data_IF_769897296589
#
_entry.id   IF_769897296589
#
_cell.length_a   1.000
_cell.length_b   1.000
_cell.length_c   1.000
_cell.angle_alpha   90.00
_cell.angle_beta   90.00
_cell.angle_gamma   90.00
#
_symmetry.space_group_name_H-M   'P 1'
#
loop_
_entity.id
_entity.type
_entity.pdbx_description
1 polymer ?
#
# COMPACT_ATOMS: atom_id res chain seq x y z
N UNK A 1 7.91 -22.48 -7.29
CA UNK A 1 8.39 -22.29 -6.05
C UNK A 1 8.36 -20.85 -5.52
N UNK A 2 7.92 -20.64 -4.41
CA UNK A 2 7.46 -19.38 -3.58
C UNK A 2 9.21 -19.40 -3.03
N UNK A 3 9.91 -18.67 -3.27
CA UNK A 3 11.35 -17.84 -2.61
C UNK A 3 10.54 -17.50 -1.20
N UNK A 4 10.72 -18.28 -0.37
CA UNK A 4 10.45 -17.61 1.25
C UNK A 4 12.10 -17.09 1.21
N UNK A 5 11.82 -15.53 1.02
CA UNK A 5 12.85 -14.33 1.20
C UNK A 5 12.61 -14.72 3.07
N UNK A 6 13.85 -14.99 3.77
CA UNK A 6 13.97 -15.22 5.08
C UNK A 6 14.52 -13.72 5.30
N UNK A 7 13.06 -13.24 5.88
CA UNK A 7 12.70 -12.13 6.05
C UNK A 7 13.64 -10.88 7.58
N UNK A 8 14.75 -11.68 8.38
CA UNK A 8 15.28 -11.23 8.99
C UNK A 8 16.35 -10.73 9.13
N UNK A 9 17.34 -10.56 7.89
CA UNK A 9 18.08 -10.13 7.96
C UNK A 9 18.73 -8.71 6.92
N UNK A 10 17.68 -9.10 6.19
CA UNK A 10 17.84 -7.55 5.00
C UNK A 10 17.86 -6.15 5.19
N UNK A 11 18.64 -5.44 4.97
CA UNK A 11 18.68 -4.28 5.34
C UNK A 11 18.11 -3.30 4.18
N UNK A 12 17.11 -2.16 4.22
CA UNK A 12 16.49 -1.47 3.29
C UNK A 12 17.22 -0.11 3.87
N UNK A 13 18.31 0.74 2.91
CA UNK A 13 18.35 2.21 2.74
C UNK A 13 18.18 3.00 1.67
N UNK A 14 17.42 3.99 2.20
CA UNK A 14 16.86 4.97 1.11
C UNK A 14 17.58 6.28 1.89
N UNK A 15 17.71 7.16 0.52
CA UNK A 15 19.16 8.26 0.45
C UNK A 15 18.27 9.23 0.19
N UNK A 16 17.60 10.56 0.52
CA UNK A 16 16.90 11.44 0.40
C UNK A 16 17.73 12.65 0.39
N UNK A 17 17.81 13.48 -0.76
CA UNK A 17 18.71 14.88 -1.13
C UNK A 17 18.11 15.87 -0.11
N UNK A 18 16.68 15.77 0.29
CA UNK A 18 16.00 17.70 1.28
C UNK A 18 15.06 15.88 2.40
N UNK A 19 14.63 16.74 3.20
CA UNK A 19 13.72 16.37 4.33
C UNK A 19 12.39 16.20 4.06
N UNK A 20 11.94 16.97 3.38
CA UNK A 20 10.45 16.75 2.60
C UNK A 20 10.58 15.30 1.80
N UNK A 21 11.35 15.27 0.80
CA UNK A 21 11.65 13.88 0.29
C UNK A 21 11.73 12.89 1.30
N UNK A 22 12.53 12.89 2.12
CA UNK A 22 12.75 11.71 3.25
C UNK A 22 11.60 11.40 3.83
N UNK A 23 10.95 12.58 4.14
CA UNK A 23 8.98 11.97 5.01
C UNK A 23 8.73 11.73 4.19
N UNK A 24 8.03 12.12 3.22
CA UNK A 24 7.10 11.49 2.29
C UNK A 24 7.72 10.09 1.27
N UNK A 25 9.30 9.83 1.30
CA UNK A 25 9.63 8.16 1.38
C UNK A 25 9.53 7.16 2.88
N UNK A 26 9.61 8.07 3.98
CA UNK A 26 9.60 7.00 5.05
C UNK A 26 8.35 6.71 5.74
N UNK A 27 7.09 7.62 4.94
CA UNK A 27 5.99 7.41 5.44
C UNK A 27 5.41 6.30 4.54
N UNK A 28 6.02 5.90 3.18
CA UNK A 28 5.15 4.65 2.21
C UNK A 28 5.32 3.93 3.14
N UNK A 29 6.69 3.34 3.76
CA UNK A 29 7.14 2.45 4.44
C UNK A 29 6.65 2.21 5.36
N UNK A 30 6.30 3.24 6.46
CA UNK A 30 5.71 3.26 7.57
C UNK A 30 4.22 2.59 7.55
N UNK A 31 3.23 3.45 6.12
CA UNK A 31 1.81 2.46 5.68
C UNK A 31 1.99 1.29 5.77
N UNK A 32 3.25 0.72 5.29
CA UNK A 32 3.25 -1.42 5.81
C UNK A 32 3.50 -1.76 6.82
N UNK A 33 3.95 -1.08 7.72
CA UNK A 33 3.72 -1.72 9.69
C UNK A 33 5.45 -1.56 9.83
N UNK A 34 6.15 -0.97 8.93
CA UNK A 34 7.56 -0.89 9.36
C UNK A 34 8.04 0.06 10.17
N UNK A 35 8.95 0.27 11.28
CA UNK A 35 9.43 1.24 11.92
C UNK A 35 10.89 1.40 11.21
N UNK A 36 10.83 3.06 10.64
CA UNK A 36 11.36 3.19 10.02
C UNK A 36 12.22 5.04 10.76
N UNK A 37 12.88 5.42 10.41
CA UNK A 37 13.36 6.24 11.22
C UNK A 37 14.24 7.16 10.01
N UNK A 38 14.09 8.70 10.37
CA UNK A 38 14.63 9.79 9.39
C UNK A 38 16.09 10.38 10.18
N UNK A 39 17.32 10.46 9.68
CA UNK A 39 18.69 10.40 9.86
C UNK A 39 19.34 11.89 9.18
N UNK A 40 20.28 12.26 9.44
CA UNK A 40 20.59 13.63 8.89
C UNK A 40 22.18 13.33 9.09
N UNK A 41 22.76 12.30 9.71
CA UNK A 41 23.63 11.69 9.33
C UNK A 41 24.05 9.85 9.30
N UNK A 42 25.67 9.42 8.70
CA UNK A 42 25.49 8.11 8.73
C UNK A 42 25.81 8.01 10.18
N UNK A 43 24.69 6.99 10.96
CA UNK A 43 24.93 6.40 12.38
C UNK A 43 25.52 5.02 12.38
N UNK A 44 25.91 5.31 13.65
CA UNK A 44 27.30 3.88 14.02
C UNK A 44 26.50 3.12 13.79
N UNK A 45 25.35 2.83 14.25
CA UNK A 45 24.67 1.40 14.12
C UNK A 45 23.57 1.73 14.13
N UNK A 46 22.76 0.57 13.05
CA UNK A 46 21.55 0.69 12.09
C UNK A 46 21.00 -0.30 12.83
N UNK A 47 19.66 -0.63 13.82
CA UNK A 47 19.49 -1.72 14.64
C UNK A 47 17.71 -1.42 13.21
N UNK A 48 17.41 -0.46 12.81
CA UNK A 48 16.21 -1.48 11.82
C UNK A 48 16.39 -1.49 11.07
N UNK A 49 15.04 -2.07 9.90
CA UNK A 49 15.32 -3.17 9.06
C UNK A 49 15.32 -2.01 7.98
N UNK A 50 14.94 -0.65 8.42
CA UNK A 50 14.59 0.30 7.58
C UNK A 50 15.22 1.43 7.91
N UNK A 51 16.07 2.32 7.06
CA UNK A 51 16.62 3.80 7.32
C UNK A 51 16.66 4.85 6.21
N UNK A 52 16.44 5.32 6.63
CA UNK A 52 15.84 6.81 5.86
C UNK A 52 17.33 8.05 6.43
N UNK A 53 18.36 8.38 5.44
CA UNK A 53 19.09 9.54 5.20
C UNK A 53 19.04 10.21 4.57
N UNK A 54 18.58 11.54 4.99
CA UNK A 54 18.67 12.97 4.68
C UNK A 54 20.17 13.26 4.52
N UNK A 55 20.11 13.58 3.13
CA UNK A 55 21.84 14.35 2.84
C UNK A 55 21.62 15.71 2.97
N UNK A 56 20.88 16.92 2.85
CA UNK A 56 20.62 18.04 2.63
C UNK A 56 21.26 18.34 1.64
N UNK A 57 21.87 17.70 0.24
CA UNK A 57 22.45 17.87 -0.75
C UNK A 57 21.81 18.47 -2.23
N UNK A 58 20.66 18.57 -1.88
CA UNK A 58 19.49 19.26 -2.89
C UNK A 58 20.46 21.02 -3.51
N UNK A 59 20.80 21.90 -2.75
CA UNK A 59 20.93 23.17 -2.71
C UNK A 59 22.54 23.57 -2.25
N UNK A 60 22.98 22.24 -2.23
CA UNK A 60 24.64 22.39 -2.25
C UNK A 60 25.31 22.32 -3.81
N UNK A 61 26.25 22.55 -4.07
CA UNK A 61 27.53 22.46 -5.53
C UNK A 61 27.03 21.12 -6.19
N UNK A 62 27.18 20.29 -7.21
CA UNK A 62 27.15 19.43 -7.18
C UNK A 62 28.05 18.43 -6.83
N UNK A 63 29.51 19.38 -6.89
CA UNK A 63 31.04 18.04 -6.21
C UNK A 63 30.73 18.15 -4.90
N UNK A 64 30.21 19.00 -4.18
CA UNK A 64 30.10 18.50 -2.78
C UNK A 64 28.89 17.60 -2.10
N UNK A 65 27.80 17.71 -3.40
CA UNK A 65 26.15 16.80 -3.14
C UNK A 65 26.97 15.19 -3.38
N UNK A 66 27.84 15.28 -4.40
CA UNK A 66 28.50 14.24 -4.92
C UNK A 66 29.60 13.46 -3.58
N UNK A 67 30.40 13.90 -3.11
CA UNK A 67 31.69 13.39 -2.21
C UNK A 67 30.74 13.22 -0.23
N UNK A 68 29.27 14.07 -0.24
CA UNK A 68 29.12 14.26 0.69
C UNK A 68 28.75 12.63 0.87
N UNK A 69 27.36 12.10 -0.39
CA UNK A 69 26.67 11.10 -0.13
C UNK A 69 27.67 9.79 -0.73
N UNK A 70 28.80 10.19 -1.52
CA UNK A 70 29.73 9.12 -1.50
C UNK A 70 30.78 8.73 -0.10
N UNK A 71 30.81 9.50 1.08
CA UNK A 71 31.16 9.32 2.09
C UNK A 71 30.15 8.61 2.93
N UNK A 72 28.63 9.20 3.13
CA UNK A 72 27.64 8.55 3.57
C UNK A 72 27.67 6.98 3.22
N UNK A 73 27.08 6.90 1.86
CA UNK A 73 27.64 5.23 1.47
C UNK A 73 28.73 4.20 1.94
N UNK A 74 29.41 5.03 1.48
CA UNK A 74 31.04 4.37 1.85
C UNK A 74 31.02 3.94 3.78
N UNK A 75 30.84 4.89 4.21
CA UNK A 75 30.44 4.27 5.86
C UNK A 75 30.04 3.73 5.97
N UNK A 76 28.61 3.53 5.29
CA UNK A 76 27.56 2.76 5.60
C UNK A 76 27.98 1.37 5.01
N UNK A 77 28.80 1.06 3.63
CA UNK A 77 28.56 -0.22 3.68
C UNK A 77 29.68 -0.75 4.23
N UNK A 78 30.90 -0.28 4.74
CA UNK A 78 31.64 -0.82 5.75
C UNK A 78 31.63 -1.49 6.58
N UNK A 79 29.85 -1.46 7.44
CA UNK A 79 29.46 -1.13 8.52
C UNK A 79 28.30 -2.42 8.65
N UNK A 80 28.08 -2.76 7.29
CA UNK A 80 26.84 -3.93 6.91
C UNK A 80 26.33 -3.56 5.51
N UNK A 81 25.48 -4.51 5.33
CA UNK A 81 25.30 -4.95 3.69
C UNK A 81 24.15 -4.69 3.53
N UNK A 82 23.29 -3.95 2.08
CA UNK A 82 22.34 -3.25 2.58
C UNK A 82 21.63 -4.13 1.04
N UNK A 83 20.77 -4.85 1.44
CA UNK A 83 19.94 -5.49 -0.08
C UNK A 83 19.03 -5.20 -1.29
N UNK A 84 18.63 -3.61 -0.21
CA UNK A 84 18.60 -2.90 -1.43
C UNK A 84 18.54 -1.22 -0.48
N UNK A 85 18.97 -0.65 -1.88
CA UNK A 85 19.41 1.18 -2.19
C UNK A 85 18.31 1.59 -3.11
N UNK A 86 17.71 2.57 -2.17
CA UNK A 86 17.24 3.59 -3.12
C UNK A 86 17.55 4.84 -3.11
N UNK A 87 17.41 5.67 -4.38
CA UNK A 87 18.05 7.57 -3.98
C UNK A 87 16.50 8.26 -4.37
N UNK A 88 16.36 8.80 -3.16
CA UNK A 88 15.36 9.59 -3.72
C UNK A 88 15.23 10.85 -4.20
N UNK A 89 14.61 10.86 -5.43
CA UNK A 89 14.76 12.63 -5.83
C UNK A 89 13.46 13.15 -5.89
N UNK A 90 13.34 14.38 -6.18
CA UNK A 90 12.54 15.56 -6.34
C UNK A 90 11.68 14.85 -7.74
N UNK A 91 10.28 15.02 -6.98
CA UNK A 91 9.44 14.54 -8.59
C UNK A 91 9.30 15.59 -9.02
N UNK A 92 10.13 16.56 -9.36
CA UNK A 92 9.88 17.71 -10.07
C UNK A 92 11.26 17.98 -10.94
N UNK A 93 12.22 17.09 -10.60
CA UNK A 93 14.21 16.71 -11.12
C UNK A 93 14.76 17.82 -10.74
N UNK A 94 14.37 18.56 -9.23
CA UNK A 94 15.68 19.91 -8.99
C UNK A 94 16.66 18.73 -8.09
N UNK A 95 17.82 19.55 -8.29
CA UNK A 95 18.69 19.08 -7.24
C UNK A 95 20.09 18.20 -8.11
N UNK A 96 20.74 17.89 -7.25
CA UNK A 96 22.02 17.21 -7.80
C UNK A 96 22.67 15.37 -8.36
N UNK A 97 20.80 15.25 -8.83
CA UNK A 97 20.49 14.14 -9.48
C UNK A 97 21.33 12.97 -9.81
N UNK A 98 21.89 13.57 -10.73
CA UNK A 98 23.42 12.88 -11.70
C UNK A 98 24.70 12.88 -10.66
N UNK A 99 25.51 13.87 -10.15
CA UNK A 99 26.18 13.45 -8.88
C UNK A 99 25.61 13.05 -7.40
N UNK A 100 25.13 12.39 -7.33
CA UNK A 100 24.39 12.02 -6.09
C UNK A 100 24.44 10.44 -6.41
N UNK A 101 23.38 10.11 -7.86
CA UNK A 101 23.58 8.86 -8.67
C UNK A 101 25.20 8.29 -8.76
N UNK A 102 26.12 8.75 -9.06
CA UNK A 102 27.52 8.87 -9.32
C UNK A 102 28.25 8.55 -8.30
N UNK A 103 27.69 9.27 -7.30
CA UNK A 103 28.19 8.23 -5.66
C UNK A 103 27.95 7.51 -5.50
N UNK A 104 26.58 6.56 -5.50
CA UNK A 104 26.08 5.44 -4.92
C UNK A 104 26.50 4.60 -5.91
N UNK A 105 26.76 4.94 -7.24
CA UNK A 105 26.91 3.32 -8.32
C UNK A 105 28.18 3.47 -8.09
N UNK A 106 29.09 4.69 -7.89
CA UNK A 106 30.90 4.17 -7.58
C UNK A 106 30.97 3.57 -6.32
N UNK A 107 30.41 3.15 -5.29
CA UNK A 107 30.62 3.06 -4.00
C UNK A 107 29.38 1.38 -4.02
N UNK A 108 28.05 1.67 -4.26
CA UNK A 108 27.52 0.34 -4.06
C UNK A 108 27.82 -0.72 -5.45
N UNK A 109 28.12 -0.19 -6.75
CA UNK A 109 27.96 -1.07 -7.78
C UNK A 109 27.17 -1.81 -7.82
N UNK A 110 25.79 -1.30 -8.48
CA UNK A 110 24.97 -1.76 -8.62
C UNK A 110 24.53 -2.68 -10.25
N UNK A 111 24.11 -3.61 -10.60
CA UNK A 111 24.36 -4.13 -12.07
C UNK A 111 23.46 -3.50 -13.08
N UNK A 112 22.32 -3.06 -11.94
CA UNK A 112 21.48 -2.26 -13.25
C UNK A 112 20.87 -0.57 -12.18
N UNK A 113 20.84 0.05 -12.89
CA UNK A 113 20.08 1.14 -12.55
C UNK A 113 19.24 1.34 -12.82
N UNK A 114 17.76 1.46 -12.17
CA UNK A 114 16.00 1.94 -12.49
C UNK A 114 16.25 3.83 -12.52
N UNK A 115 15.73 4.22 -13.21
CA UNK A 115 15.73 5.64 -13.11
C UNK A 115 13.90 6.05 -13.71
N UNK A 116 13.27 6.33 -12.69
CA UNK A 116 11.69 6.50 -12.89
C UNK A 116 11.06 7.16 -12.11
N UNK A 117 11.48 9.19 -11.93
CA UNK A 117 11.00 9.84 -11.13
C UNK A 117 9.43 10.46 -11.00
N UNK A 118 8.56 10.14 -11.92
CA UNK A 118 7.11 10.07 -12.27
C UNK A 118 6.43 9.61 -10.55
N UNK A 119 5.30 10.48 -10.55
CA UNK A 119 4.35 10.22 -9.60
C UNK A 119 3.21 10.61 -9.84
N UNK A 120 2.11 9.78 -10.37
CA UNK A 120 0.70 9.99 -11.15
C UNK A 120 -0.26 11.06 -10.44
N UNK A 121 -0.19 9.98 -8.95
CA UNK A 121 -1.01 10.61 -7.99
C UNK A 121 -0.93 12.36 -7.72
N UNK A 122 0.18 12.62 -7.89
CA UNK A 122 0.64 14.30 -8.21
C UNK A 122 0.37 14.91 -9.90
N UNK A 123 -0.29 14.56 -10.31
CA UNK A 123 -0.02 14.84 -12.01
C UNK A 123 1.16 14.93 -12.27
N UNK A 124 2.85 13.93 -12.02
CA UNK A 124 3.61 13.81 -12.21
C UNK A 124 4.08 13.17 -13.21
N UNK A 125 4.01 13.00 -14.69
CA UNK A 125 4.42 11.90 -15.45
C UNK A 125 5.81 12.01 -16.74
N UNK A 126 5.77 10.80 -16.70
CA UNK A 126 7.23 10.87 -18.04
C UNK A 126 6.56 9.99 -19.25
N UNK A 127 6.55 11.04 -20.33
CA UNK A 127 6.07 10.46 -21.41
C UNK A 127 6.85 10.96 -22.90
N UNK A 128 7.20 9.65 -23.50
CA UNK A 128 8.28 9.84 -25.20
C UNK A 128 9.66 10.28 -24.28
N UNK A 129 10.32 9.86 -23.08
CA UNK A 129 11.02 10.66 -22.15
C UNK A 129 11.27 11.83 -21.31
N UNK A 130 9.83 12.55 -21.56
CA UNK A 130 9.70 13.87 -21.15
C UNK A 130 9.09 14.02 -20.03
N UNK A 131 9.76 14.64 -19.00
CA UNK A 131 9.10 14.53 -17.53
C UNK A 131 7.80 15.71 -17.68
N UNK A 132 7.05 15.66 -17.31
CA UNK A 132 5.75 16.59 -17.25
C UNK A 132 5.17 16.96 -15.79
N UNK A 133 4.02 17.95 -15.60
CA UNK A 133 3.43 18.30 -14.06
C UNK A 133 2.55 18.99 -14.80
N UNK A 134 1.48 18.22 -14.83
CA UNK A 134 0.21 18.20 -15.46
C UNK A 134 0.08 18.63 -16.44
N UNK A 135 0.52 17.85 -17.39
CA UNK A 135 0.58 17.79 -18.55
C UNK A 135 1.82 18.48 -19.13
N UNK A 136 2.27 19.06 -18.53
CA UNK A 136 3.28 20.73 -19.36
C UNK A 136 4.79 19.86 -18.94
N UNK A 137 5.13 20.04 -19.67
CA UNK A 137 7.04 19.91 -19.97
C UNK A 137 7.90 20.45 -18.96
N UNK A 138 8.18 20.05 -17.89
CA UNK A 138 8.67 20.49 -16.85
C UNK A 138 9.59 21.59 -16.65
N UNK A 139 10.58 21.63 -17.94
CA UNK A 139 11.88 22.86 -18.35
C UNK A 139 10.19 24.03 -18.16
N UNK A 140 9.16 24.17 -18.84
CA UNK A 140 7.98 25.13 -19.07
C UNK A 140 7.18 25.43 -18.14
N UNK A 141 7.54 24.80 -16.75
CA UNK A 141 6.65 25.30 -15.54
C UNK A 141 7.66 26.23 -14.64
N UNK A 142 7.20 26.94 -13.09
CA UNK A 142 7.73 27.54 -12.32
C UNK A 142 9.04 26.42 -11.69
N UNK A 143 8.70 25.52 -12.20
CA UNK A 143 10.11 24.68 -11.41
C UNK A 143 11.94 25.27 -12.60
N UNK A 144 11.60 25.62 -13.68
CA UNK A 144 12.22 26.29 -14.95
C UNK A 144 12.75 27.58 -14.10
N UNK A 145 11.88 28.06 -13.12
CA UNK A 145 12.18 29.33 -12.55
C UNK A 145 12.88 29.23 -10.99
N UNK A 146 12.89 28.07 -10.08
CA UNK A 146 13.47 28.00 -9.19
C UNK A 146 14.57 28.44 -8.90
N UNK A 147 14.51 29.76 -7.85
CA UNK A 147 15.86 30.47 -7.82
C UNK A 147 17.41 29.70 -7.17
N UNK A 148 17.18 28.67 -7.11
CA UNK A 148 18.26 28.08 -6.37
C UNK A 148 18.67 26.25 -7.06
N UNK A 149 17.42 25.95 -7.88
CA UNK A 149 18.18 24.71 -8.37
C UNK A 149 17.05 24.71 -9.98
N UNK A 150 16.94 25.87 -10.36
CA UNK A 150 16.21 25.74 -12.26
C UNK A 150 16.25 24.56 -12.43
N UNK A 151 15.35 23.65 -13.32
CA UNK A 151 14.88 22.71 -13.88
C UNK A 151 15.13 22.97 -15.31
N UNK A 152 16.37 22.45 -15.84
CA UNK A 152 17.09 23.16 -17.66
C UNK A 152 16.35 22.11 -18.51
N UNK A 153 16.24 20.97 -18.08
CA UNK A 153 15.77 19.57 -18.88
C UNK A 153 14.49 18.96 -18.75
N UNK A 154 13.95 18.60 -19.51
CA UNK A 154 12.65 17.87 -18.81
C UNK A 154 12.92 16.20 -19.86
N UNK A 155 13.75 16.40 -21.13
CA UNK A 155 13.89 14.59 -21.15
C UNK A 155 14.95 13.82 -20.12
N UNK A 156 14.70 13.14 -19.81
CA UNK A 156 14.90 11.68 -18.27
C UNK A 156 16.40 11.10 -18.95
N UNK A 157 16.85 10.87 -20.69
CA UNK A 157 17.44 10.68 -21.14
C UNK A 157 18.41 10.95 -21.04
N UNK A 158 18.39 12.42 -21.76
CA UNK A 158 19.33 13.20 -21.78
C UNK A 158 19.95 14.18 -20.35
N UNK A 159 18.95 14.15 -19.43
CA UNK A 159 19.92 14.00 -18.41
C UNK A 159 20.81 13.11 -17.67
N UNK A 160 19.99 11.80 -17.80
CA UNK A 160 20.99 10.96 -17.54
C UNK A 160 22.26 11.20 -18.50
N UNK A 161 22.36 11.11 -19.76
CA UNK A 161 23.33 11.10 -20.43
C UNK A 161 24.09 12.21 -20.25
N UNK A 162 23.84 13.00 -19.49
CA UNK A 162 24.91 14.13 -19.51
C UNK A 162 26.52 13.77 -17.94
N UNK A 163 25.85 12.44 -17.09
CA UNK A 163 26.10 12.07 -16.31
C UNK A 163 27.36 10.79 -16.67
N UNK A 164 26.30 9.68 -17.64
CA UNK A 164 27.17 8.72 -18.06
C UNK A 164 27.00 8.46 -19.24
N UNK A 165 28.70 7.82 -19.89
CA UNK A 165 28.72 7.58 -21.17
C UNK A 165 28.47 6.35 -21.51
N UNK A 166 27.99 5.60 -20.83
CA UNK A 166 27.28 4.02 -21.25
C UNK A 166 25.39 4.49 -22.05
N UNK A 167 25.28 3.76 -22.52
CA UNK A 167 23.74 3.71 -23.30
C UNK A 167 22.91 4.08 -22.38
N UNK A 168 21.39 4.80 -22.62
CA UNK A 168 20.78 4.71 -21.46
C UNK A 168 19.35 4.15 -22.16
N UNK A 169 18.81 2.90 -21.83
CA UNK A 169 17.66 2.25 -22.32
C UNK A 169 16.67 2.80 -21.89
N UNK A 170 15.89 3.45 -22.38
CA UNK A 170 14.34 4.22 -22.67
C UNK A 170 13.59 3.11 -23.03
N UNK A 171 12.97 2.99 -22.35
CA UNK A 171 11.70 1.93 -22.22
C UNK A 171 10.18 3.05 -21.95
N UNK A 172 9.99 2.98 -22.97
CA UNK A 172 8.39 3.74 -23.64
C UNK A 172 6.93 3.09 -22.69
N UNK A 173 6.14 3.83 -22.40
CA UNK A 173 5.03 3.03 -22.03
C UNK A 173 4.25 2.12 -23.27
N UNK A 174 4.94 1.92 -24.19
CA UNK A 174 4.06 1.02 -25.73
C UNK A 174 5.51 0.12 -25.02
N UNK A 175 6.28 -0.16 -24.83
CA UNK A 175 7.42 -1.80 -24.36
C UNK A 175 6.76 -1.67 -23.13
N UNK A 176 6.83 -1.16 -22.27
CA UNK A 176 6.46 -1.39 -20.35
C UNK A 176 5.07 -1.87 -20.32
N UNK A 177 4.19 -1.79 -21.20
CA UNK A 177 2.90 -2.39 -21.67
C UNK A 177 2.68 -3.91 -22.23
N UNK A 178 4.04 -4.25 -23.08
CA UNK A 178 4.22 -5.30 -23.58
C UNK A 178 5.58 -6.30 -22.96
N UNK A 179 5.29 -6.96 -21.48
CA UNK A 179 6.14 -7.09 -20.73
C UNK A 179 7.34 -8.55 -21.46
N UNK A 180 6.60 -9.17 -22.23
CA UNK A 180 7.38 -10.16 -22.57
C UNK A 180 8.43 -10.28 -23.41
N UNK A 181 8.67 -8.20 -24.11
CA UNK A 181 10.05 -7.75 -24.57
C UNK A 181 11.03 -7.25 -24.12
N UNK A 182 10.53 -6.91 -22.58
CA UNK A 182 11.69 -6.34 -21.68
C UNK A 182 12.75 -7.20 -20.90
N UNK A 183 13.75 -7.13 -21.39
CA UNK A 183 14.36 -8.13 -20.33
C UNK A 183 15.69 -6.89 -19.72
N UNK A 184 15.86 -6.43 -18.35
CA UNK A 184 16.83 -6.19 -17.68
C UNK A 184 18.03 -6.63 -17.84
N UNK A 185 18.87 -6.95 -18.92
CA UNK A 185 19.60 -7.65 -19.49
C UNK A 185 21.01 -7.30 -20.50
N UNK A 186 20.21 -5.77 -20.86
CA UNK A 186 20.91 -5.49 -22.40
C UNK A 186 22.09 -3.84 -21.91
N UNK A 187 22.06 -3.91 -20.61
CA UNK A 187 22.57 -2.09 -20.68
C UNK A 187 22.32 -1.97 -18.73
N UNK A 188 22.89 -1.10 -18.25
CA UNK A 188 23.00 -0.50 -16.58
C UNK A 188 22.31 0.55 -16.63
N UNK A 189 21.55 1.26 -17.46
CA UNK A 189 20.97 2.46 -17.24
C UNK A 189 19.63 2.29 -17.80
N UNK A 190 18.33 2.30 -16.64
CA UNK A 190 17.31 2.28 -17.54
C UNK A 190 16.26 3.27 -16.99
N UNK A 191 15.61 3.88 -17.94
CA UNK A 191 14.70 5.56 -17.71
C UNK A 191 13.36 5.27 -18.58
N UNK A 192 12.66 5.10 -17.81
CA UNK A 192 11.10 4.63 -17.76
C UNK A 192 10.25 5.74 -17.91
N UNK A 193 9.36 5.64 -19.35
CA UNK A 193 7.92 6.42 -19.32
C UNK A 193 7.14 5.64 -18.36
N UNK A 194 6.28 6.66 -17.53
CA UNK A 194 5.09 6.29 -16.28
C UNK A 194 4.54 7.33 -16.42
N UNK A 195 3.09 6.89 -16.71
CA UNK A 195 1.69 7.71 -16.57
C UNK A 195 0.88 7.46 -15.67
N UNK A 196 0.47 5.88 -15.54
CA UNK A 196 -0.11 5.32 -14.66
C UNK A 196 0.43 5.04 -12.93
N UNK A 197 -0.40 4.40 -12.17
CA UNK A 197 0.25 4.17 -10.91
C UNK A 197 0.63 2.69 -11.78
N UNK A 198 -0.40 1.99 -12.24
CA UNK A 198 0.06 0.54 -12.55
C UNK A 198 1.08 0.31 -13.70
N UNK A 199 1.86 1.54 -14.36
CA UNK A 199 3.20 1.44 -14.79
C UNK A 199 4.38 1.42 -13.75
N UNK A 200 4.13 2.14 -12.86
CA UNK A 200 5.23 2.02 -11.69
C UNK A 200 5.11 0.72 -10.98
N UNK A 201 3.92 -0.15 -10.81
CA UNK A 201 3.63 -1.39 -10.26
C UNK A 201 4.70 -2.44 -11.45
N UNK A 202 4.08 -1.93 -12.54
CA UNK A 202 4.73 -3.16 -13.77
C UNK A 202 6.72 -2.75 -13.85
N UNK A 203 6.95 -1.71 -13.76
CA UNK A 203 8.16 -1.41 -13.43
C UNK A 203 9.28 -1.68 -12.17
N UNK A 204 8.50 -2.26 -10.85
CA UNK A 204 8.62 -2.64 -9.76
C UNK A 204 8.81 -4.57 -9.64
N UNK A 205 7.46 -4.46 -10.33
CA UNK A 205 7.45 -5.68 -10.25
C UNK A 205 8.89 -6.45 -11.00
N UNK A 206 9.03 -5.90 -12.51
CA UNK A 206 10.17 -6.39 -13.28
C UNK A 206 11.61 -6.39 -12.46
N UNK A 207 11.31 -5.14 -11.64
CA UNK A 207 12.85 -5.13 -11.35
C UNK A 207 12.96 -6.27 -9.74
N UNK A 208 12.49 -6.10 -9.24
CA UNK A 208 11.87 -7.27 -7.98
C UNK A 208 12.39 -8.77 -8.89
N UNK A 209 11.60 -9.14 -9.42
CA UNK A 209 11.64 -10.13 -10.47
C UNK A 209 12.93 -10.80 -10.94
N UNK A 210 13.25 -9.24 -11.56
CA UNK A 210 15.15 -9.62 -12.17
C UNK A 210 16.02 -10.10 -11.16
N UNK A 211 16.10 -10.39 -9.95
CA UNK A 211 16.83 -11.05 -9.03
C UNK A 211 18.42 -10.08 -9.17
N UNK A 212 18.73 -8.73 -9.54
CA UNK A 212 19.28 -8.01 -10.04
C UNK A 212 19.55 -7.11 -8.85
N UNK A 213 21.27 -7.02 -8.50
CA UNK A 213 21.62 -5.25 -7.65
C UNK A 213 20.97 -4.08 -8.49
N UNK A 214 20.49 -3.85 -7.83
CA UNK A 214 19.64 -2.89 -8.17
C UNK A 214 19.82 -1.09 -7.60
N UNK A 215 20.14 -0.29 -7.89
CA UNK A 215 19.65 1.28 -7.78
C UNK A 215 18.45 1.57 -7.97
N UNK A 216 17.84 2.05 -7.05
CA UNK A 216 16.68 2.20 -7.55
C UNK A 216 16.33 3.78 -7.41
N UNK A 217 16.23 4.45 -8.54
CA UNK A 217 16.10 6.36 -8.31
C UNK A 217 14.66 6.72 -8.96
N UNK A 218 14.34 7.14 -8.10
CA UNK A 218 12.83 7.93 -8.16
C UNK A 218 12.29 8.60 -6.98
N UNK A 219 10.95 8.75 -7.26
CA UNK A 219 10.45 10.15 -6.57
C UNK A 219 9.38 9.27 -5.22
N UNK A 220 8.53 9.64 -4.39
CA UNK A 220 7.88 8.51 -3.46
C UNK A 220 7.01 7.53 -4.13
N UNK A 221 6.73 8.43 -5.49
CA UNK A 221 5.93 7.34 -6.25
C UNK A 221 6.17 5.72 -6.61
N UNK A 222 7.86 5.58 -7.33
CA UNK A 222 8.36 4.71 -7.40
C UNK A 222 8.40 3.59 -5.78
N UNK A 223 8.78 4.22 -5.07
CA UNK A 223 8.94 3.33 -3.84
C UNK A 223 7.90 2.94 -3.13
N UNK A 224 6.55 3.32 -3.69
CA UNK A 224 5.23 3.13 -3.25
C UNK A 224 4.72 1.69 -3.76
N UNK A 225 5.08 1.76 -5.15
CA UNK A 225 5.00 0.82 -6.00
C UNK A 225 6.44 -0.36 -5.51
N UNK A 226 7.25 -0.04 -5.29
CA UNK A 226 7.95 -1.08 -4.82
C UNK A 226 7.39 -1.65 -3.79
N UNK A 227 7.30 -0.86 -2.82
CA UNK A 227 6.85 -1.89 -1.69
C UNK A 227 5.35 -2.16 -1.71
N UNK A 228 4.37 -2.10 -2.70
CA UNK A 228 2.94 -2.63 -3.03
C UNK A 228 3.38 -4.02 -3.88
N UNK A 229 4.96 -4.22 -4.46
CA UNK A 229 4.98 -5.67 -4.95
C UNK A 229 6.01 -6.73 -3.61
N UNK A 230 6.81 -5.72 -2.74
CA UNK A 230 7.52 -6.61 -1.94
C UNK A 230 6.74 -7.14 -0.64
N UNK A 231 5.75 -6.20 -0.35
CA UNK A 231 5.04 -6.03 0.93
C UNK A 231 3.91 -5.45 0.38
N UNK A 232 2.89 -6.30 -0.28
CA UNK A 232 0.93 -5.81 -0.35
C UNK A 232 0.88 -5.51 0.80
N UNK A 233 0.03 -4.38 0.49
CA UNK A 233 -0.75 -3.87 1.27
C UNK A 233 -2.05 -5.34 2.25
N UNK A 234 -2.49 -6.13 3.08
CA UNK A 234 -3.32 -7.07 3.01
C UNK A 234 -4.82 -6.05 2.98
N UNK A 235 -5.57 -6.92 2.14
CA UNK A 235 -6.93 -6.45 2.27
C UNK A 235 -7.84 -6.09 3.58
N UNK A 236 -8.75 -5.08 3.70
CA UNK A 236 -9.50 -5.30 4.97
C UNK A 236 -11.03 -5.55 4.30
N UNK A 237 -11.38 -6.77 5.88
CA UNK A 237 -12.77 -7.37 5.97
C UNK A 237 -13.57 -6.51 6.23
N UNK A 238 -14.93 -5.99 5.85
CA UNK A 238 -16.17 -5.61 6.42
C UNK A 238 -16.74 -6.29 7.12
N UNK A 239 -17.45 -6.62 8.11
CA UNK A 239 -19.01 -6.92 8.15
C UNK A 239 -19.86 -6.07 8.50
N UNK A 240 -20.86 -5.97 7.97
CA UNK A 240 -21.97 -5.30 8.27
C UNK A 240 -23.16 -5.93 8.89
N UNK A 241 -23.80 -6.07 10.38
CA UNK A 241 -24.94 -6.80 10.38
C UNK A 241 -25.88 -6.19 10.93
N UNK A 242 -25.75 -4.92 10.79
CA UNK A 242 -26.87 -3.65 11.35
C UNK A 242 -27.62 -3.80 9.85
N UNK A 243 -28.88 -3.63 10.43
CA UNK A 243 -30.46 -3.13 9.31
C UNK A 243 -30.75 -1.84 9.51
N UNK A 244 -30.16 -1.52 9.97
CA UNK A 244 -30.33 0.19 10.02
C UNK A 244 -30.40 0.48 8.74
N UNK A 245 -31.45 2.13 8.22
CA UNK A 245 -31.24 2.73 7.33
C UNK A 245 -30.02 3.78 7.22
N UNK A 246 -29.06 3.79 7.65
CA UNK A 246 -27.93 4.57 8.03
C UNK A 246 -26.57 3.48 7.58
N UNK A 247 -26.55 2.32 8.01
CA UNK A 247 -25.83 0.73 7.40
C UNK A 247 -26.05 0.75 6.22
N UNK A 248 -27.73 0.95 5.75
CA UNK A 248 -27.61 1.21 4.13
C UNK A 248 -27.32 1.80 3.33
N UNK A 249 -27.40 3.07 4.03
CA UNK A 249 -26.54 4.47 2.91
C UNK A 249 -25.30 3.80 3.08
N UNK A 250 -24.37 3.36 3.67
CA UNK A 250 -22.88 3.35 4.33
C UNK A 250 -22.34 2.43 2.99
N UNK A 251 -23.59 0.88 3.10
CA UNK A 251 -23.38 0.06 2.27
C UNK A 251 -23.51 0.21 0.79
N UNK A 252 -24.33 1.33 0.17
CA UNK A 252 -24.67 1.38 -0.85
C UNK A 252 -23.37 2.82 -1.29
N UNK A 253 -22.69 3.78 -0.47
CA UNK A 253 -21.51 4.95 -0.49
C UNK A 253 -20.27 3.93 -0.82
N UNK A 254 -19.72 2.85 0.24
CA UNK A 254 -18.95 2.05 -0.39
C UNK A 254 -18.94 1.56 -1.35
N UNK A 255 -20.27 0.82 -1.93
CA UNK A 255 -20.08 0.37 -3.34
C UNK A 255 -20.25 0.71 -4.48
N UNK A 256 -20.57 2.50 -4.29
CA UNK A 256 -20.17 3.47 -5.56
C UNK A 256 -18.83 4.11 -5.68
N UNK A 257 -18.52 3.73 -4.42
CA UNK A 257 -16.75 4.26 -4.13
C UNK A 257 -15.96 2.55 -4.65
N UNK A 258 -16.28 1.96 -5.45
CA UNK A 258 -15.88 0.74 -6.06
C UNK A 258 -15.19 -0.42 -5.08
N UNK A 259 -16.49 -0.58 -3.67
CA UNK A 259 -15.89 -1.55 -2.65
C UNK A 259 -16.77 -2.81 -2.96
N UNK A 260 -15.61 -3.88 -3.14
CA UNK A 260 -16.54 -5.13 -3.09
C UNK A 260 -17.42 -5.43 -2.11
N UNK A 261 -18.54 -5.27 -2.32
CA UNK A 261 -19.91 -5.47 -1.28
C UNK A 261 -20.69 -6.59 -1.51
N UNK A 262 -20.74 -8.04 -0.70
CA UNK A 262 -21.30 -9.19 -0.69
C UNK A 262 -22.53 -9.43 0.18
N UNK A 263 -23.64 -9.48 -0.56
CA UNK A 263 -24.37 -9.66 0.20
C UNK A 263 -24.85 -11.29 0.46
N UNK A 264 -24.67 -11.62 1.78
CA UNK A 264 -25.11 -13.24 1.65
C UNK A 264 -26.57 -13.33 2.09
N UNK A 265 -26.82 -14.47 0.74
CA UNK A 265 -28.50 -15.10 1.07
C UNK A 265 -28.91 -16.34 1.78
N UNK A 266 -29.65 -15.55 3.09
CA UNK A 266 -29.68 -16.02 4.27
C UNK A 266 -30.66 -16.73 3.73
N UNK A 267 -31.23 -16.89 2.79
CA UNK A 267 -32.55 -17.61 2.61
C UNK A 267 -31.84 -19.12 2.48
N UNK A 268 -30.79 -19.07 1.05
CA UNK A 268 -30.14 -20.16 0.79
C UNK A 268 -29.82 -20.69 2.35
N UNK A 269 -29.05 -20.20 2.99
CA UNK A 269 -28.03 -20.47 3.82
C UNK A 269 -29.11 -21.42 5.03
N UNK A 270 -30.45 -21.01 5.04
CA UNK A 270 -31.44 -21.70 5.81
C UNK A 270 -31.61 -22.94 5.13
N UNK A 271 -31.22 -23.13 3.99
CA UNK A 271 -32.26 -24.11 3.29
C UNK A 271 -30.99 -25.19 2.81
N UNK A 272 -29.60 -24.38 2.34
CA UNK A 272 -28.55 -25.62 1.85
C UNK A 272 -27.59 -24.78 2.41
N UNK A 273 -26.99 -24.86 4.49
CA UNK A 273 -26.61 -24.39 5.05
C UNK A 273 -24.82 -24.62 4.89
N UNK A 274 -24.73 -26.30 4.37
CA UNK A 274 -23.13 -26.63 4.01
C UNK A 274 -23.09 -26.10 2.58
N UNK A 275 -24.15 -25.95 1.81
CA UNK A 275 -23.57 -25.90 0.10
C UNK A 275 -23.26 -24.24 -0.42
N UNK A 276 -24.24 -23.70 0.35
CA UNK A 276 -24.54 -22.31 0.20
C UNK A 276 -22.81 -20.91 0.89
N UNK A 277 -22.57 -22.33 2.43
CA UNK A 277 -21.63 -21.42 3.20
C UNK A 277 -20.44 -21.73 2.07
N UNK A 278 -20.04 -23.38 1.84
CA UNK A 278 -18.89 -23.50 1.06
C UNK A 278 -18.51 -22.55 -0.51
N UNK A 279 -19.98 -22.43 -0.98
CA UNK A 279 -19.95 -21.44 -2.63
C UNK A 279 -19.48 -20.02 -2.13
N UNK A 280 -19.87 -18.99 -1.06
CA UNK A 280 -20.00 -18.35 -0.65
C UNK A 280 -18.88 -18.12 0.39
N UNK A 281 -17.55 -18.70 0.95
CA UNK A 281 -16.46 -18.63 1.16
C UNK A 281 -15.36 -18.74 0.06
N UNK A 282 -15.70 -19.54 -0.78
CA UNK A 282 -14.82 -19.72 -1.93
C UNK A 282 -14.75 -18.34 -2.32
N UNK A 283 -15.91 -17.55 -3.08
CA UNK A 283 -16.26 -16.21 -3.63
C UNK A 283 -15.34 -15.23 -2.62
N UNK A 284 -15.44 -15.40 -1.27
CA UNK A 284 -15.11 -14.00 -0.46
C UNK A 284 -13.37 -14.40 -0.47
N UNK A 285 -12.79 -15.45 -0.43
CA UNK A 285 -11.52 -15.58 -0.58
C UNK A 285 -11.12 -15.71 -2.06
N UNK A 286 -11.34 -15.75 -2.68
CA UNK A 286 -11.10 -15.49 -4.05
C UNK A 286 -10.61 -13.88 -4.36
N UNK A 287 -11.69 -13.36 -3.97
CA UNK A 287 -11.36 -11.78 -4.41
C UNK A 287 -10.74 -11.04 -2.83
N UNK A 288 -10.11 -11.59 -1.41
CA UNK A 288 -9.39 -11.56 -0.63
C UNK A 288 -7.61 -12.06 -0.91
N UNK A 289 -7.39 -13.15 -1.81
CA UNK A 289 -6.44 -13.58 -2.89
C UNK A 289 -6.25 -12.31 -3.29
N UNK A 290 -7.21 -11.85 -4.41
CA UNK A 290 -6.59 -10.81 -5.28
C UNK A 290 -6.12 -9.45 -4.23
N UNK A 291 -6.28 -9.48 -3.13
CA UNK A 291 -5.57 -8.18 -2.47
C UNK A 291 -6.85 -7.24 -2.28
N UNK A 292 -8.17 -7.56 -2.58
CA UNK A 292 -9.25 -6.48 -2.79
C UNK A 292 -9.87 -6.63 -1.33
N UNK A 293 -10.16 -5.72 -0.59
CA UNK A 293 -10.96 -5.46 0.44
C UNK A 293 -12.31 -5.15 0.09
N UNK A 294 -13.06 -6.33 1.13
CA UNK A 294 -14.51 -6.60 1.03
C UNK A 294 -15.42 -6.29 2.14
N UNK A 295 -16.57 -6.19 1.74
CA UNK A 295 -17.45 -5.72 2.72
C UNK A 295 -18.56 -7.29 2.50
N UNK A 296 -18.82 -7.83 3.94
CA UNK A 296 -19.76 -8.83 3.71
C UNK A 296 -21.21 -8.45 4.43
N UNK A 297 -22.36 -8.63 4.12
CA UNK A 297 -23.58 -8.00 4.63
C UNK A 297 -24.71 -9.22 5.12
N UNK A 298 -25.35 -9.30 5.76
CA UNK A 298 -26.93 -10.51 5.63
C UNK A 298 -27.89 -9.37 5.03
N UNK A 299 -28.28 -8.19 4.98
CA UNK A 299 -29.02 -7.25 4.29
C UNK A 299 -28.75 -6.11 3.95
N UNK A 300 -28.61 -6.08 2.69
CA UNK A 300 -27.70 -4.43 1.67
C UNK A 300 -28.86 -3.73 1.97
N UNK A 301 -30.25 -3.66 1.61
CA UNK A 301 -31.85 -2.63 2.12
C UNK A 301 -32.91 -3.27 3.06
N UNK A 302 -34.01 -2.17 3.08
CA UNK A 302 -34.76 -2.98 3.60
C UNK A 302 -35.94 -3.96 2.80
N UNK A 303 -35.69 -3.87 1.48
CA UNK A 303 -36.53 -5.17 0.78
C UNK A 303 -35.77 -6.65 0.70
N UNK A 304 -34.73 -6.55 0.90
CA UNK A 304 -33.89 -8.32 1.40
C UNK A 304 -34.42 -8.11 2.93
N UNK A 305 -34.23 -7.20 3.56
CA UNK A 305 -34.83 -7.88 5.15
C UNK A 305 -36.05 -8.07 5.26
N UNK A 306 -37.63 -7.61 4.58
CA UNK A 306 -38.83 -8.00 4.18
C UNK A 306 -38.66 -9.29 3.65
N UNK A 307 -37.96 -9.75 2.46
CA UNK A 307 -37.74 -10.66 1.81
C UNK A 307 -37.20 -12.35 3.01
N UNK A 308 -36.46 -11.51 3.40
CA UNK A 308 -35.48 -12.75 4.54
C UNK A 308 -36.15 -13.09 5.72
N UNK A 309 -37.73 -12.04 6.24
CA UNK A 309 -38.32 -12.33 7.10
C UNK A 309 -39.55 -12.82 7.14
N UNK A 310 -39.62 -12.74 5.61
CA UNK A 310 -41.14 -13.89 5.60
C UNK A 310 -40.65 -14.89 4.84
N UNK A 311 -39.62 -15.06 4.72
CA UNK A 311 -38.80 -16.52 4.47
C UNK A 311 -39.50 -17.74 5.48
N UNK A 312 -38.29 -16.50 6.95
CA UNK A 312 -38.24 -17.10 7.77
C UNK A 312 -39.53 -17.67 9.04
N UNK A 313 -40.44 -16.56 8.61
CA UNK A 313 -41.85 -16.88 9.25
C UNK A 313 -42.91 -18.18 8.59
N UNK A 314 -42.23 -18.08 7.06
CA UNK A 314 -42.79 -19.66 6.27
C UNK A 314 -42.40 -20.80 6.85
N UNK A 315 -40.73 -20.85 7.76
CA UNK A 315 -40.37 -21.68 8.01
C UNK A 315 -40.61 -22.28 9.69
N UNK A 316 -41.36 -21.16 10.30
CA UNK A 316 -42.05 -21.13 11.74
C UNK A 316 -40.36 -20.83 12.18
N UNK A 317 -39.76 -19.80 11.86
CA UNK A 317 -38.31 -19.63 12.46
C UNK A 317 -38.60 -17.78 13.30
N UNK A 318 -38.42 -18.11 14.44
CA UNK A 318 -38.81 -16.49 14.91
C UNK A 318 -38.11 -15.49 15.12
N UNK A 319 -37.95 -14.46 15.07
CA UNK A 319 -37.03 -13.04 14.74
C UNK A 319 -36.03 -13.50 15.47
N UNK A 320 -36.05 -14.30 16.58
CA UNK A 320 -34.65 -13.79 17.45
C UNK A 320 -34.05 -14.79 17.29
N UNK A 321 -34.39 -16.28 16.51
CA UNK A 321 -33.73 -17.09 16.14
C UNK A 321 -33.16 -17.06 14.86
N UNK A 322 -33.98 -16.67 14.25
CA UNK A 322 -33.23 -15.71 12.72
C UNK A 322 -31.87 -15.37 12.89
N UNK A 323 -31.89 -14.12 13.89
CA UNK A 323 -31.21 -13.12 14.19
C UNK A 323 -29.98 -13.93 14.86
N UNK A 324 -29.98 -14.83 15.75
CA UNK A 324 -29.06 -15.53 16.22
C UNK A 324 -28.13 -16.74 14.48
N UNK A 325 -28.96 -17.43 14.33
CA UNK A 325 -28.85 -18.18 13.17
C UNK A 325 -27.21 -17.07 12.29
N UNK A 326 -28.14 -16.10 12.00
CA UNK A 326 -27.79 -15.04 11.14
C UNK A 326 -26.25 -14.83 11.48
N UNK A 327 -26.24 -14.26 12.66
CA UNK A 327 -24.99 -13.78 13.29
C UNK A 327 -23.83 -14.84 13.58
N UNK A 328 -24.24 -16.11 14.18
CA UNK A 328 -23.25 -17.32 14.35
C UNK A 328 -22.81 -17.98 12.38
N UNK A 329 -23.45 -17.11 11.46
CA UNK A 329 -22.83 -17.69 10.40
C UNK A 329 -22.04 -16.51 9.83
N UNK A 330 -22.14 -15.19 10.16
CA UNK A 330 -20.94 -14.39 10.07
C UNK A 330 -20.05 -14.42 10.77
N UNK A 331 -19.88 -15.20 12.06
CA UNK A 331 -18.87 -15.50 13.11
C UNK A 331 -18.56 -16.74 12.55
N UNK A 332 -18.70 -18.09 12.26
CA UNK A 332 -17.84 -18.71 10.96
C UNK A 332 -17.27 -18.15 9.81
N UNK A 333 -18.06 -17.36 8.70
CA UNK A 333 -17.33 -17.09 8.06
C UNK A 333 -16.10 -16.28 8.19
N UNK A 334 -16.18 -15.33 9.46
CA UNK A 334 -14.89 -14.38 9.78
C UNK A 334 -13.66 -15.45 10.10
N UNK A 335 -14.09 -16.60 11.26
CA UNK A 335 -13.24 -17.57 11.79
C UNK A 335 -12.47 -18.54 10.51
N UNK A 336 -13.07 -18.92 9.43
CA UNK A 336 -13.10 -19.54 8.38
C UNK A 336 -11.96 -18.87 7.30
N UNK A 337 -12.40 -17.50 6.84
CA UNK A 337 -11.29 -16.38 5.93
C UNK A 337 -9.68 -16.75 7.07
N UNK A 338 -10.16 -15.66 8.09
CA UNK A 338 -8.74 -15.89 9.02
C UNK A 338 -8.03 -16.81 9.14
N UNK A 339 -8.58 -17.97 9.11
CA UNK A 339 -7.71 -19.31 8.98
C UNK A 339 -6.73 -19.36 7.43
N UNK A 340 -7.35 -18.68 6.73
CA UNK A 340 -7.02 -18.85 4.87
C UNK A 340 -6.24 -17.49 4.54
N UNK A 341 -6.74 -16.23 4.76
CA UNK A 341 -6.02 -15.10 4.31
C UNK A 341 -5.76 -14.04 5.94
N UNK A 342 -4.63 -13.95 5.87
CA UNK A 342 -4.27 -12.19 6.67
C UNK A 342 -5.07 -11.04 6.17
N UNK A 343 -6.02 -10.57 7.02
CA UNK A 343 -6.57 -9.11 6.74
C UNK A 343 -5.59 -8.31 7.49
N UNK A 344 -5.33 -6.55 7.17
CA UNK A 344 -5.14 -5.55 7.81
C UNK A 344 -5.90 -5.69 8.72
N UNK A 345 -6.87 -5.68 9.36
CA UNK A 345 -8.05 -5.38 10.16
C UNK A 345 -9.33 -6.17 9.60
N UNK A 346 -10.38 -5.77 10.57
CA UNK A 346 -11.70 -5.93 9.76
C UNK A 346 -12.64 -4.58 11.02
N UNK A 347 -13.45 -4.38 9.94
CA UNK A 347 -15.01 -3.63 10.25
C UNK A 347 -15.74 -4.01 11.00
N UNK A 348 -16.83 -3.65 12.35
CA UNK A 348 -17.80 -4.48 12.33
C UNK A 348 -18.84 -3.43 12.74
N UNK A 349 -20.06 -3.79 12.43
CA UNK A 349 -21.27 -2.77 12.79
C UNK A 349 -22.18 -3.53 12.96
N UNK A 350 -22.76 -3.39 14.23
CA UNK A 350 -23.98 -4.19 14.71
C UNK A 350 -23.72 -4.75 16.16
N UNK A 351 -23.63 -4.12 16.83
CA UNK A 351 -23.04 -4.59 18.35
C UNK A 351 -23.23 -6.20 18.87
N UNK A 352 -24.56 -6.72 18.08
CA UNK A 352 -24.65 -8.13 18.41
C UNK A 352 -23.48 -9.16 17.75
N UNK A 353 -23.51 -8.44 16.68
CA UNK A 353 -23.10 -9.25 15.67
C UNK A 353 -21.32 -9.24 15.64
N UNK A 354 -21.37 -8.05 16.40
CA UNK A 354 -19.27 -7.65 16.73
C UNK A 354 -19.08 -8.54 18.02
N UNK A 355 -19.97 -8.68 18.66
CA UNK A 355 -19.57 -9.61 19.76
C UNK A 355 -19.79 -11.12 19.29
N UNK A 356 -20.60 -11.40 18.36
CA UNK A 356 -20.46 -12.90 17.86
C UNK A 356 -19.65 -13.13 17.17
N UNK A 357 -18.86 -12.47 16.48
CA UNK A 357 -17.27 -13.04 16.18
C UNK A 357 -16.14 -12.35 16.63
N UNK A 358 -16.12 -11.57 17.51
CA UNK A 358 -15.19 -11.46 18.70
C UNK A 358 -15.00 -12.94 19.37
N UNK A 359 -16.81 -13.16 19.99
CA UNK A 359 -16.57 -14.67 20.45
C UNK A 359 -16.12 -15.87 19.54
N UNK A 360 -16.50 -15.86 18.15
CA UNK A 360 -16.31 -17.09 16.98
C UNK A 360 -14.08 -16.85 17.33
N UNK A 361 -14.09 -15.64 17.41
CA UNK A 361 -12.45 -15.57 17.06
C UNK A 361 -11.63 -16.29 18.31
N UNK A 362 -12.38 -16.44 19.65
CA UNK A 362 -12.01 -17.07 20.96
C UNK A 362 -11.19 -15.66 21.63
N UNK A 363 -11.32 -14.62 21.06
CA UNK A 363 -11.02 -12.87 22.06
C UNK A 363 -11.24 -12.65 22.92
N UNK A 364 -10.97 -12.99 23.86
CA UNK A 364 -11.13 -12.29 25.72
C UNK A 364 -10.93 -10.96 26.40
N UNK A 365 -10.04 -10.12 25.65
CA UNK A 365 -9.60 -9.10 25.58
C UNK A 365 -9.29 -7.95 24.25
N UNK A 366 -9.81 -6.97 24.27
CA UNK A 366 -9.47 -6.03 23.67
C UNK A 366 -8.84 -4.72 23.81
N UNK A 367 -7.86 -4.19 23.86
CA UNK A 367 -7.40 -2.82 23.60
C UNK A 367 -8.40 -1.47 22.96
N UNK A 368 -8.46 -0.94 24.13
CA UNK A 368 -9.35 0.54 23.07
C UNK A 368 -8.24 1.45 22.87
N UNK A 369 -7.94 1.62 20.92
CA UNK A 369 -6.64 2.21 20.75
C UNK A 369 -7.13 3.72 20.34
N UNK A 370 -8.20 3.77 20.32
CA UNK A 370 -8.85 5.22 19.90
C UNK A 370 -10.12 5.69 19.47
N UNK A 371 -10.95 6.71 19.66
CA UNK A 371 -11.77 6.76 18.84
C UNK A 371 -11.99 7.50 17.58
N UNK A 372 -12.14 6.97 16.28
CA UNK A 372 -12.33 7.02 15.14
C UNK A 372 -13.43 8.28 14.46
N UNK A 373 -14.38 8.49 14.81
CA UNK A 373 -15.43 9.13 15.06
C UNK A 373 -16.67 8.71 15.92
N UNK A 374 -17.61 9.72 16.18
CA UNK A 374 -18.46 9.39 17.40
C UNK A 374 -19.25 8.28 17.38
N UNK A 375 -19.04 7.20 17.83
CA UNK A 375 -19.82 5.91 18.02
C UNK A 375 -18.99 4.77 17.03
N UNK A 376 -17.93 5.11 16.64
CA UNK A 376 -16.56 4.41 15.87
C UNK A 376 -15.47 4.21 16.88
N UNK A 377 -15.09 2.98 17.05
CA UNK A 377 -14.20 2.82 18.08
C UNK A 377 -13.16 1.93 17.39
N UNK A 378 -11.78 2.53 17.67
CA UNK A 378 -10.59 1.12 17.00
C UNK A 378 -10.13 0.46 18.41
N UNK A 379 -9.90 -0.85 18.20
CA UNK A 379 -9.56 -1.77 18.95
C UNK A 379 -8.63 -2.71 18.50
N UNK A 380 -8.08 -3.58 18.87
CA UNK A 380 -6.98 -4.51 18.82
C UNK A 380 -7.01 -5.49 19.79
N UNK A 381 -7.08 -6.89 19.65
CA UNK A 381 -7.36 -8.24 20.20
C UNK A 381 -5.93 -8.39 21.05
N UNK A 382 -5.89 -8.45 21.99
CA UNK A 382 -4.60 -8.41 23.13
C UNK A 382 -4.30 -10.21 23.29
N UNK A 383 -5.26 -10.64 23.37
CA UNK A 383 -4.89 -12.37 23.22
C UNK A 383 -5.59 -13.87 22.33
N UNK A 384 -5.32 -14.27 22.28
CA UNK A 384 -5.57 -15.54 21.40
C UNK A 384 -4.83 -15.90 20.30
N UNK A 385 -4.60 -16.48 19.11
CA UNK A 385 -4.47 -16.70 17.99
C UNK A 385 -4.26 -15.65 16.98
N UNK A 386 -5.23 -14.67 16.96
CA UNK A 386 -5.97 -13.32 16.30
C UNK A 386 -4.89 -11.83 17.03
N UNK A 387 -3.95 -12.49 18.36
CA UNK A 387 -3.48 -11.38 18.93
C UNK A 387 -2.73 -10.38 18.07
N UNK A 388 -2.78 -9.06 18.17
CA UNK A 388 -2.94 -7.73 17.17
C UNK A 388 -3.72 -7.26 16.19
N UNK A 389 -4.41 -8.55 15.47
CA UNK A 389 -5.57 -7.95 14.77
C UNK A 389 -6.56 -6.30 15.53
N UNK A 390 -6.64 -5.68 14.21
CA UNK A 390 -7.03 -4.66 14.57
C UNK A 390 -8.85 -4.82 14.61
N UNK A 391 -9.60 -4.39 14.72
CA UNK A 391 -10.94 -3.90 14.69
C UNK A 391 -11.29 -2.73 14.99
N UNK A 392 -12.50 -2.70 14.02
CA UNK A 392 -12.77 -0.86 13.89
C UNK A 392 -14.72 -1.50 14.31
N UNK A 393 -15.41 -1.21 15.71
CA UNK A 393 -16.69 -1.27 15.93
C UNK A 393 -17.23 -0.28 15.46
N UNK A 394 -18.68 -0.32 15.13
CA UNK A 394 -19.27 0.63 14.60
C UNK A 394 -20.73 0.57 15.57
N UNK A 395 -21.64 1.62 16.07
CA UNK A 395 -22.96 1.33 16.30
C UNK A 395 -24.03 1.36 15.34
N UNK A 396 -24.75 0.67 14.93
CA UNK A 396 -25.45 0.32 14.05
C UNK A 396 -25.91 1.84 13.00
N UNK A 397 -26.53 2.74 13.83
CA UNK A 397 -27.29 3.88 13.47
C UNK A 397 -26.39 5.08 13.91
N UNK A 398 -24.75 5.12 13.57
CA UNK A 398 -23.85 5.97 14.13
C UNK A 398 -23.07 6.37 12.59
N UNK A 399 -22.69 7.37 12.65
CA UNK A 399 -21.67 8.17 11.75
C UNK A 399 -22.19 8.39 10.68
N UNK A 400 -21.27 9.28 9.51
CA UNK A 400 -22.15 9.66 8.19
C UNK A 400 -22.23 8.34 6.83
N UNK A 401 -22.31 8.77 5.88
CA UNK A 401 -22.75 7.62 4.72
C UNK A 401 -21.23 7.30 4.42
N UNK A 402 -20.31 8.19 4.65
CA UNK A 402 -18.53 7.76 4.12
C UNK A 402 -17.75 7.06 5.38
N UNK A 403 -18.26 6.45 6.70
CA UNK A 403 -17.38 6.48 7.50
C UNK A 403 -17.14 4.58 7.63
N UNK A 404 -18.09 3.93 7.07
CA UNK A 404 -17.65 2.82 6.24
C UNK A 404 -17.01 2.68 5.44
N UNK A 405 -16.61 3.08 4.43
CA UNK A 405 -15.83 2.86 3.34
C UNK A 405 -14.05 3.87 3.97
N UNK A 406 -13.95 5.05 4.60
CA UNK A 406 -13.25 5.49 5.16
C UNK A 406 -12.39 4.76 6.31
N UNK A 407 -12.87 4.07 7.04
CA UNK A 407 -12.65 2.77 8.31
C UNK A 407 -11.84 1.58 7.40
N UNK A 408 -12.31 1.46 6.12
CA UNK A 408 -11.96 0.17 5.61
C UNK A 408 -10.61 0.62 4.84
N UNK A 409 -10.31 1.89 4.40
CA UNK A 409 -9.97 2.46 3.68
C UNK A 409 -8.13 2.39 5.13
N UNK A 410 -8.72 3.47 5.75
CA UNK A 410 -7.90 3.52 6.74
C UNK A 410 -7.05 2.45 7.43
N UNK A 411 -8.34 1.28 7.30
CA UNK A 411 -7.77 -0.09 8.07
C UNK A 411 -6.42 -0.86 7.21
N UNK A 412 -6.79 -0.38 5.65
CA UNK A 412 -6.15 -1.16 4.86
C UNK A 412 -4.50 -0.58 4.52
N UNK A 413 -4.56 0.31 5.29
CA UNK A 413 -3.72 1.36 4.81
C UNK A 413 -2.49 1.56 6.09
N UNK A 414 -3.09 0.99 6.81
CA UNK A 414 -2.58 0.92 8.12
C UNK A 414 -2.39 2.16 9.00
N UNK A 415 -3.00 3.19 8.70
CA UNK A 415 -2.71 4.49 9.17
C UNK A 415 -2.89 4.83 10.70
N UNK A 416 -4.17 3.92 11.34
CA UNK A 416 -4.43 3.65 12.71
C UNK A 416 -4.25 3.30 13.86
N UNK A 417 -2.88 2.11 13.11
CA UNK A 417 -2.04 1.29 14.07
C UNK A 417 -0.73 2.37 14.82
N UNK A 418 -0.17 2.82 14.32
CA UNK A 418 0.84 4.21 14.49
C UNK A 418 0.71 5.26 15.54
N UNK A 419 0.25 5.42 16.01
CA UNK A 419 -0.45 6.11 16.75
C UNK A 419 -0.15 5.72 18.49
#
# INVERSE_FOLDING_TARGET
MKMEYNNNEKKYLIIADDFTGANDTAVQVRKRGYNIKVTFSSPLKIKEKFVVIDTETRTISGKKAYETVKNIIKSLLKKQDFSFIYKKIDSTLRGNIIEEIKAIDQIYKPEIIIFAPAFPKLGRITQNGVHKVEGIPISQTEFAKDPINPVKKDNIVEILQEGFQEEIMHISLKNLHDLDKIKLNKGKYYAFDVETTEDIQKIAKMGVESNKKILWVGSAGLIEGIFDILNPKKPSLGIVGSVSEISSKQLLYAKKMGMNVLELDVCKMLDFPEEEYNLFLEKVILLLKEQQSLIITSCLNKETLKKVMAYAAKKDIVKEELAKCVKNILGKIVKSILKEIEVSGIFLTGGDTAISIIKNLEANELEILLEVSVGTVLLKITDGIYKGLPIITKAGSFGDEKILYESMIKIKEGILWNI
#
